data_IF_784171463490
#
_entry.id   IF_784171463490
#
_cell.length_a   1.000
_cell.length_b   1.000
_cell.length_c   1.000
_cell.angle_alpha   90.00
_cell.angle_beta   90.00
_cell.angle_gamma   90.00
#
_symmetry.space_group_name_H-M   'P 1'
#
loop_
_entity.id
_entity.type
_entity.pdbx_description
1 polymer ?
#
# COMPACT_ATOMS: atom_id res chain seq x y z
N UNK A 1 38.35 -18.43 29.43
CA UNK A 1 38.35 -19.02 27.68
C UNK A 1 36.80 -17.90 27.94
N UNK A 2 36.53 -16.72 27.47
CA UNK A 2 35.51 -15.81 27.24
C UNK A 2 34.81 -16.65 26.02
N UNK A 3 33.77 -16.74 26.05
CA UNK A 3 32.65 -17.80 24.97
C UNK A 3 32.43 -16.25 24.58
N UNK A 4 32.45 -15.51 23.13
CA UNK A 4 31.52 -14.31 22.49
C UNK A 4 30.56 -14.73 21.88
N UNK A 5 29.55 -14.28 22.51
CA UNK A 5 28.37 -14.31 21.70
C UNK A 5 28.26 -13.93 20.71
N UNK A 6 27.70 -14.72 19.43
CA UNK A 6 27.55 -14.52 17.78
C UNK A 6 25.69 -13.86 17.90
N UNK A 7 25.81 -12.29 17.80
CA UNK A 7 24.34 -11.93 17.57
C UNK A 7 24.11 -11.75 16.44
N UNK A 8 22.94 -12.57 16.10
CA UNK A 8 22.32 -12.77 14.79
C UNK A 8 22.08 -11.54 14.13
N UNK A 9 22.73 -11.15 13.20
CA UNK A 9 22.19 -9.83 12.48
C UNK A 9 21.14 -10.51 11.30
N UNK A 10 19.62 -9.40 11.55
CA UNK A 10 18.93 -9.79 11.04
C UNK A 10 19.34 -9.11 9.67
N UNK A 11 19.53 -9.37 8.69
CA UNK A 11 19.79 -8.72 7.35
C UNK A 11 18.65 -8.24 6.75
N UNK A 12 17.86 -6.45 6.89
CA UNK A 12 16.72 -6.12 5.82
C UNK A 12 16.84 -6.21 4.44
N UNK A 13 16.33 -7.16 4.01
CA UNK A 13 16.51 -7.23 2.55
C UNK A 13 15.64 -6.17 1.78
N UNK A 14 16.52 -5.82 0.60
CA UNK A 14 15.99 -4.70 0.13
C UNK A 14 14.58 -4.98 -0.46
N UNK A 15 14.05 -3.73 -0.72
CA UNK A 15 12.58 -3.76 -1.23
C UNK A 15 12.63 -4.36 -2.96
N UNK A 16 11.87 -4.98 -3.42
CA UNK A 16 11.90 -5.14 -5.05
C UNK A 16 10.64 -4.49 -5.19
N UNK A 17 10.61 -3.55 -6.29
CA UNK A 17 9.74 -2.66 -7.09
C UNK A 17 10.03 -3.07 -8.40
N UNK A 18 8.61 -3.23 -9.37
CA UNK A 18 9.21 -3.76 -10.56
C UNK A 18 7.74 -3.64 -11.23
N UNK A 19 7.15 -2.59 -12.59
CA UNK A 19 6.56 -2.92 -13.92
C UNK A 19 7.04 -4.07 -14.00
N UNK A 20 6.26 -5.20 -13.74
CA UNK A 20 6.56 -6.76 -14.39
C UNK A 20 5.49 -6.78 -16.01
N UNK A 21 4.53 -5.94 -16.07
CA UNK A 21 4.23 -6.05 -17.57
C UNK A 21 3.82 -4.90 -17.85
N UNK A 22 3.88 -4.40 -18.87
CA UNK A 22 3.29 -3.24 -19.82
C UNK A 22 2.96 -3.01 -20.76
N UNK A 23 1.39 -2.50 -21.34
CA UNK A 23 0.89 -2.09 -22.74
C UNK A 23 0.62 -1.10 -22.93
N UNK A 24 0.16 -0.66 -24.05
CA UNK A 24 -0.38 1.03 -24.18
C UNK A 24 -1.74 0.82 -23.13
N UNK A 25 -2.34 -0.11 -22.90
CA UNK A 25 -3.58 -0.06 -22.31
C UNK A 25 -3.26 -0.67 -21.23
N UNK A 26 -2.63 -1.49 -20.83
CA UNK A 26 -2.23 -1.72 -19.38
C UNK A 26 -1.06 -2.11 -18.47
N UNK A 27 -0.77 -1.97 -17.19
CA UNK A 27 0.51 -2.69 -16.32
C UNK A 27 -0.09 -3.13 -15.51
N UNK A 28 1.27 -3.74 -14.74
CA UNK A 28 1.09 -4.69 -13.92
C UNK A 28 2.35 -4.12 -12.78
N UNK A 29 2.02 -3.65 -11.40
CA UNK A 29 2.91 -3.40 -10.54
C UNK A 29 2.83 -4.52 -9.49
N UNK A 30 4.39 -5.08 -9.51
CA UNK A 30 4.46 -5.79 -7.61
C UNK A 30 5.88 -5.39 -7.34
N UNK A 31 5.43 -5.12 -5.78
CA UNK A 31 6.34 -4.36 -4.51
C UNK A 31 6.10 -5.39 -3.14
N UNK A 32 7.24 -5.22 -2.81
CA UNK A 32 7.38 -6.29 -1.51
C UNK A 32 8.43 -5.05 -0.51
N UNK A 33 8.54 -5.67 0.89
CA UNK A 33 8.95 -5.08 2.07
C UNK A 33 9.02 -5.83 2.79
N UNK A 34 10.29 -6.55 3.61
CA UNK A 34 10.10 -6.82 5.26
C UNK A 34 9.95 -5.67 5.90
N UNK A 35 8.77 -5.99 7.17
CA UNK A 35 8.56 -5.12 7.90
C UNK A 35 8.92 -5.59 9.20
N UNK A 36 9.24 -5.15 10.70
CA UNK A 36 9.48 -5.22 11.50
C UNK A 36 8.80 -4.66 12.78
N UNK A 37 7.41 -5.82 12.32
CA UNK A 37 6.40 -5.67 12.94
C UNK A 37 5.22 -7.18 12.37
N UNK A 38 5.02 -7.36 13.64
CA UNK A 38 3.83 -8.52 13.58
C UNK A 38 2.57 -8.27 12.80
N UNK A 39 2.34 -9.71 12.20
CA UNK A 39 1.56 -9.61 11.20
C UNK A 39 -0.06 -8.62 11.64
N UNK A 40 -0.45 -8.98 12.96
CA UNK A 40 -1.76 -8.11 13.08
C UNK A 40 -1.58 -6.54 13.68
N UNK A 41 -0.27 -6.36 13.55
CA UNK A 41 0.08 -5.10 14.08
C UNK A 41 0.06 -4.23 12.73
N UNK A 42 0.93 -5.09 11.71
CA UNK A 42 1.08 -4.45 10.15
C UNK A 42 -0.61 -4.13 9.80
N UNK A 43 -1.37 -5.54 9.91
CA UNK A 43 -2.99 -5.18 9.40
C UNK A 43 -3.43 -4.01 9.75
N UNK A 44 -3.63 -3.74 11.20
CA UNK A 44 -4.02 -2.64 11.92
C UNK A 44 -3.28 -1.27 11.60
N UNK A 45 -2.38 -1.34 11.14
CA UNK A 45 -1.95 -0.16 10.42
C UNK A 45 -2.36 0.26 9.10
N UNK A 46 -2.25 -1.02 8.22
CA UNK A 46 -2.32 -0.74 7.07
C UNK A 46 -3.82 -0.65 6.54
N UNK A 47 -4.99 -0.85 7.58
CA UNK A 47 -6.35 -0.44 7.41
C UNK A 47 -6.55 0.88 8.18
N UNK A 48 -5.82 1.77 8.41
CA UNK A 48 -5.39 3.28 8.54
C UNK A 48 -5.16 3.89 7.98
N UNK A 49 -4.92 4.26 6.76
CA UNK A 49 -4.40 4.95 5.63
C UNK A 49 -4.13 6.57 6.02
N UNK A 50 -4.75 6.61 7.12
CA UNK A 50 -5.01 8.21 7.71
C UNK A 50 -3.41 8.51 8.62
N UNK A 51 -3.07 7.27 8.76
CA UNK A 51 -2.01 7.41 9.57
C UNK A 51 -0.58 7.17 8.89
N UNK A 52 -1.01 7.02 7.61
CA UNK A 52 0.78 7.17 6.70
C UNK A 52 0.51 7.39 5.47
N UNK A 53 -0.49 6.84 4.35
CA UNK A 53 -0.60 7.44 3.22
C UNK A 53 0.10 9.42 3.02
N UNK A 54 0.45 8.98 2.14
CA UNK A 54 1.34 10.60 1.82
C UNK A 54 0.33 11.34 1.63
N UNK A 55 0.22 12.50 1.84
CA UNK A 55 -0.89 13.68 1.99
C UNK A 55 -0.49 14.29 0.44
N UNK A 56 0.78 14.12 -0.18
CA UNK A 56 1.32 14.70 -1.52
C UNK A 56 0.47 13.86 -2.76
N UNK A 57 0.37 12.91 -2.56
CA UNK A 57 -0.77 12.12 -2.92
C UNK A 57 -2.24 11.48 -2.25
N UNK A 58 -2.72 12.81 -1.98
CA UNK A 58 -4.29 12.84 -1.25
C UNK A 58 -4.63 13.77 -2.37
N UNK A 59 -6.15 13.61 -2.65
CA UNK A 59 -6.94 14.90 -3.42
C UNK A 59 -7.45 15.89 -2.07
N UNK A 60 -7.66 15.97 -0.99
CA UNK A 60 -7.56 17.21 0.18
C UNK A 60 -5.98 18.01 0.66
N UNK A 61 -4.98 17.24 0.14
CA UNK A 61 -3.76 17.33 0.53
C UNK A 61 -3.49 16.97 2.20
N UNK A 62 -4.12 16.45 2.50
CA UNK A 62 -4.48 16.33 4.39
C UNK A 62 -4.47 14.06 4.47
N UNK A 63 -3.77 13.42 4.91
CA UNK A 63 -3.99 11.97 4.99
C UNK A 63 -4.85 12.07 6.14
N UNK A 64 -5.20 12.95 7.35
CA UNK A 64 -6.39 12.67 8.11
C UNK A 64 -7.83 12.33 7.34
N UNK A 65 -7.78 12.91 6.46
CA UNK A 65 -9.45 13.09 5.50
C UNK A 65 -9.68 11.51 4.82
N UNK A 66 -8.32 10.68 4.76
CA UNK A 66 -8.34 9.57 4.14
C UNK A 66 -8.98 8.38 5.23
N UNK A 67 -10.10 7.45 4.40
CA UNK A 67 -10.61 6.29 5.33
C UNK A 67 -11.04 5.20 4.49
N UNK A 68 -10.69 3.64 5.43
CA UNK A 68 -10.71 2.74 4.80
C UNK A 68 -11.94 1.57 5.76
N UNK A 69 -12.58 1.69 4.86
CA UNK A 69 -14.20 1.03 5.57
C UNK A 69 -13.58 -0.84 5.20
N UNK A 70 -12.90 -1.41 5.89
CA UNK A 70 -12.11 -2.73 5.53
C UNK A 70 -13.24 -3.88 5.56
N UNK A 71 -13.80 -3.75 5.22
CA UNK A 71 -14.72 -5.07 4.44
C UNK A 71 -15.53 -4.79 3.30
N UNK A 72 -16.13 -6.10 2.59
CA UNK A 72 -16.35 -6.33 1.30
C UNK A 72 -17.35 -5.22 0.88
N UNK A 73 -17.42 -4.76 -0.47
CA UNK A 73 -18.07 -3.04 -0.83
C UNK A 73 -18.26 -2.49 0.14
N UNK A 74 -16.70 -1.92 1.30
CA UNK A 74 -16.27 -0.77 2.05
C UNK A 74 -15.47 0.02 0.91
N UNK A 75 -15.14 1.36 1.18
CA UNK A 75 -14.83 2.09 0.78
C UNK A 75 -13.07 2.41 0.90
N UNK A 76 -12.12 2.52 0.19
CA UNK A 76 -11.27 3.50 0.02
C UNK A 76 -11.27 4.13 -0.22
N UNK A 77 -11.57 5.86 0.47
CA UNK A 77 -12.24 6.93 0.44
C UNK A 77 -11.65 8.17 1.09
N UNK A 78 -12.00 9.25 0.56
CA UNK A 78 -11.20 10.56 0.94
C UNK A 78 -12.65 11.34 1.20
N UNK A 79 -12.38 12.49 2.81
CA UNK A 79 -13.24 13.63 2.40
C UNK A 79 -12.53 14.59 1.78
N UNK A 80 -12.89 15.96 0.84
CA UNK A 80 -12.48 17.11 0.71
C UNK A 80 -13.32 18.05 1.29
N UNK A 81 -13.11 18.62 2.48
CA UNK A 81 -13.43 19.33 3.51
C UNK A 81 -13.26 20.83 2.21
N UNK A 82 -12.68 21.44 1.71
CA UNK A 82 -12.60 22.65 1.05
C UNK A 82 -13.95 22.49 0.32
N UNK A 83 -14.11 21.90 -0.35
CA UNK A 83 -15.12 21.37 -1.82
C UNK A 83 -16.30 21.46 -0.77
N UNK A 84 -16.04 20.95 -0.15
CA UNK A 84 -17.57 20.08 0.72
C UNK A 84 -17.70 18.21 -0.34
N UNK A 85 -16.98 18.02 -0.20
CA UNK A 85 -17.15 16.60 -1.47
C UNK A 85 -16.27 15.69 -0.47
N UNK A 86 -16.25 14.07 -1.73
CA UNK A 86 -15.38 13.25 -1.42
C UNK A 86 -15.03 12.15 -2.51
N UNK A 87 -13.76 11.66 -2.48
CA UNK A 87 -13.39 10.43 -3.58
C UNK A 87 -13.54 8.81 -3.15
N UNK A 88 -14.29 8.60 -3.93
CA UNK A 88 -13.62 7.06 -3.62
C UNK A 88 -12.79 6.52 -4.69
N UNK A 89 -11.02 6.23 -3.85
CA UNK A 89 -10.28 5.63 -4.17
C UNK A 89 -10.69 4.50 -5.04
N UNK A 90 -10.96 3.49 -4.32
CA UNK A 90 -11.39 1.90 -4.67
C UNK A 90 -12.30 1.70 -3.84
N UNK A 91 -12.96 0.53 -4.08
CA UNK A 91 -14.02 -0.30 -3.40
C UNK A 91 -13.44 -1.81 -2.76
N UNK A 92 -13.32 -1.87 -1.64
CA UNK A 92 -12.80 -3.40 -1.59
C UNK A 92 -14.35 -4.76 -1.65
N UNK A 93 -13.35 -5.56 -2.45
CA UNK A 93 -13.75 -6.53 -3.38
C UNK A 93 -13.34 -8.27 -2.13
N UNK A 94 -12.61 -8.02 -1.40
CA UNK A 94 -12.03 -9.28 -1.02
C UNK A 94 -11.20 -8.75 0.46
N UNK A 95 -11.48 -9.37 1.85
CA UNK A 95 -10.79 -9.67 2.91
C UNK A 95 -10.62 -10.47 3.28
N UNK A 96 -9.04 -11.00 4.21
CA UNK A 96 -8.79 -12.29 4.39
C UNK A 96 -8.66 -11.19 6.31
N UNK A 97 -9.14 -11.00 7.09
CA UNK A 97 -8.09 -10.47 8.18
C UNK A 97 -7.15 -10.91 8.80
N UNK A 98 -5.93 -9.46 8.99
CA UNK A 98 -4.73 -10.04 9.40
C UNK A 98 -3.63 -10.61 8.12
N UNK A 99 -4.61 -11.00 6.96
CA UNK A 99 -3.52 -11.40 6.12
C UNK A 99 -3.30 -10.71 4.35
N UNK A 100 -4.74 -10.43 4.11
CA UNK A 100 -5.04 -9.77 2.28
C UNK A 100 -6.35 -8.96 2.47
N UNK A 101 -5.98 -7.65 1.64
CA UNK A 101 -7.55 -6.64 1.64
C UNK A 101 -7.51 -6.62 -0.39
N UNK A 102 -8.18 -6.65 -0.96
CA UNK A 102 -8.36 -6.39 -2.27
C UNK A 102 -9.12 -5.54 -2.52
N UNK A 103 -8.93 -4.39 -3.35
CA UNK A 103 -9.60 -3.54 -3.65
C UNK A 103 -9.68 -3.29 -5.45
N UNK A 104 -10.60 -2.47 -5.68
CA UNK A 104 -10.95 -2.55 -7.04
C UNK A 104 -11.39 -0.70 -7.43
N UNK A 105 -10.21 -0.41 -7.72
CA UNK A 105 -10.31 1.30 -8.26
C UNK A 105 -9.46 1.41 -9.02
N UNK A 106 -9.78 2.99 -9.73
CA UNK A 106 -8.22 3.90 -10.42
C UNK A 106 -7.57 4.25 -9.55
N UNK A 107 -6.46 4.55 -9.36
CA UNK A 107 -5.93 5.70 -8.44
C UNK A 107 -5.09 6.80 -9.06
N UNK A 108 -5.65 8.10 -8.19
CA UNK A 108 -5.26 9.26 -8.79
C UNK A 108 -5.58 9.77 -10.57
N UNK A 109 -4.86 9.94 -11.18
CA UNK A 109 -5.32 10.92 -12.41
C UNK A 109 -5.83 9.39 -13.53
N UNK A 110 -5.64 8.31 -12.97
CA UNK A 110 -6.50 7.06 -13.41
C UNK A 110 -7.71 6.75 -13.39
N UNK A 111 -8.61 7.39 -12.46
CA UNK A 111 -9.97 7.38 -12.27
C UNK A 111 -10.61 8.66 -13.23
N UNK A 112 -9.88 9.55 -14.07
CA UNK A 112 -10.72 9.59 -14.61
C UNK A 112 -10.74 9.15 -16.25
N UNK A 113 -10.23 8.18 -16.05
CA UNK A 113 -9.74 7.75 -17.28
C UNK A 113 -11.01 6.16 -17.19
N UNK A 114 -11.18 5.38 -18.60
CA UNK A 114 -11.73 4.24 -18.38
C UNK A 114 -11.25 3.27 -18.60
N UNK A 115 -10.53 3.22 -17.48
CA UNK A 115 -9.50 1.75 -16.44
C UNK A 115 -10.71 1.13 -15.26
N UNK A 116 -9.48 -0.12 -15.05
CA UNK A 116 -10.42 -0.70 -14.00
C UNK A 116 -9.06 -1.03 -13.10
N UNK A 117 -8.38 -1.01 -11.57
CA UNK A 117 -7.29 -1.52 -11.16
C UNK A 117 -7.65 -2.10 -10.05
N UNK A 118 -6.97 -3.33 -9.94
CA UNK A 118 -7.16 -4.41 -8.95
C UNK A 118 -5.92 -4.23 -7.88
N UNK A 119 -5.90 -3.21 -6.90
CA UNK A 119 -5.02 -3.07 -5.90
C UNK A 119 -5.29 -4.56 -4.62
N UNK A 120 -4.24 -5.26 -4.65
CA UNK A 120 -3.68 -6.18 -3.71
C UNK A 120 -2.56 -5.94 -2.36
N UNK A 121 -3.08 -5.66 -1.32
CA UNK A 121 -2.49 -5.76 -0.31
C UNK A 121 -2.03 -7.22 0.50
N UNK A 122 -1.11 -7.54 0.65
CA UNK A 122 -0.80 -8.73 1.55
C UNK A 122 0.46 -8.86 2.68
N UNK A 123 -0.16 -9.43 3.87
CA UNK A 123 0.93 -9.54 5.37
C UNK A 123 1.32 -10.98 5.24
N UNK A 124 2.39 -11.35 5.23
CA UNK A 124 2.93 -12.56 5.49
C UNK A 124 3.79 -12.69 6.73
N UNK A 125 3.47 -13.41 7.65
CA UNK A 125 4.57 -14.04 8.73
C UNK A 125 5.95 -14.40 8.01
N UNK A 126 7.09 -13.39 8.30
CA UNK A 126 8.54 -13.77 8.68
C UNK A 126 8.31 -14.49 9.80
N UNK A 127 8.61 -14.35 11.20
CA UNK A 127 8.74 -14.80 11.90
C UNK A 127 7.24 -13.79 13.44
N UNK A 128 7.79 -14.61 14.72
CA UNK A 128 6.58 -13.79 15.62
C UNK A 128 6.69 -12.12 15.43
N UNK A 129 7.56 -11.26 15.38
CA UNK A 129 7.92 -10.13 14.94
C UNK A 129 8.24 -9.15 13.85
N UNK A 130 8.30 -9.51 12.65
CA UNK A 130 8.64 -9.51 11.81
C UNK A 130 7.64 -10.26 10.27
N UNK A 131 6.87 -9.47 9.44
CA UNK A 131 6.18 -9.31 8.46
C UNK A 131 6.54 -9.18 7.55
N UNK A 132 6.66 -10.18 5.86
CA UNK A 132 6.26 -9.34 4.60
C UNK A 132 5.11 -8.71 3.79
N UNK A 133 5.41 -7.92 3.58
CA UNK A 133 4.11 -6.44 2.80
C UNK A 133 4.62 -6.83 1.54
N UNK A 134 3.66 -6.84 1.01
CA UNK A 134 3.24 -6.80 -0.55
C UNK A 134 2.54 -6.19 -1.64
N UNK A 135 2.53 -5.64 -2.13
CA UNK A 135 1.40 -4.81 -3.06
C UNK A 135 1.37 -5.23 -4.40
N UNK A 136 0.06 -5.80 -5.00
CA UNK A 136 0.29 -5.90 -6.41
C UNK A 136 -1.15 -4.83 -7.42
N UNK A 137 -0.37 -3.99 -8.57
CA UNK A 137 -1.65 -3.63 -8.89
C UNK A 137 -1.47 -3.83 -10.38
N UNK A 138 -2.87 -3.98 -10.69
CA UNK A 138 -2.94 -4.75 -12.17
C UNK A 138 -3.74 -3.69 -12.74
N UNK A 139 -3.41 -3.11 -13.50
CA UNK A 139 -4.19 -1.92 -14.44
C UNK A 139 -4.88 -2.39 -15.65
N UNK A 140 -6.08 -1.86 -16.46
CA UNK A 140 -6.60 -2.28 -17.41
C UNK A 140 -7.87 -1.50 -18.09
N UNK A 141 -7.68 -1.01 -19.26
CA UNK A 141 -8.36 -0.01 -19.90
C UNK A 141 -8.28 1.13 -21.07
N UNK A 142 -9.03 1.77 -21.51
CA UNK A 142 -8.60 2.84 -21.82
C UNK A 142 -8.39 4.16 -21.45
N UNK A 143 -7.11 4.32 -21.43
CA UNK A 143 -5.83 5.54 -21.30
C UNK A 143 -4.89 6.33 -21.74
N UNK A 144 -5.46 8.08 -21.96
CA UNK A 144 -5.11 8.28 -22.95
C UNK A 144 -3.61 8.92 -23.00
N UNK A 145 -2.95 8.41 -21.95
CA UNK A 145 -1.28 8.72 -21.61
C UNK A 145 -0.55 7.35 -21.84
N UNK A 146 -1.11 7.06 -21.97
CA UNK A 146 -0.77 4.75 -22.69
C UNK A 146 -0.28 4.36 -21.11
N UNK A 147 -0.10 3.07 -21.01
CA UNK A 147 0.34 2.49 -19.79
C UNK A 147 1.85 2.39 -19.77
N UNK A 148 2.50 2.95 -20.85
CA UNK A 148 4.01 2.99 -20.79
C UNK A 148 4.86 4.02 -20.44
N UNK A 149 3.56 5.10 -20.20
CA UNK A 149 4.08 6.45 -19.30
C UNK A 149 3.20 6.53 -18.16
N UNK A 150 1.99 5.69 -17.81
CA UNK A 150 1.56 5.86 -16.47
C UNK A 150 2.02 4.98 -15.31
N UNK A 151 2.92 3.63 -16.12
CA UNK A 151 3.30 2.30 -15.00
C UNK A 151 4.45 3.28 -14.09
N UNK A 152 5.74 3.92 -14.49
CA UNK A 152 6.56 4.37 -13.99
C UNK A 152 6.04 5.28 -13.06
N UNK A 153 4.85 6.36 -13.14
CA UNK A 153 4.81 7.07 -12.31
C UNK A 153 4.10 6.32 -11.21
N UNK A 154 2.88 5.46 -11.21
CA UNK A 154 2.51 4.60 -10.67
C UNK A 154 3.31 4.10 -9.64
N UNK A 155 4.49 3.33 -10.23
CA UNK A 155 5.40 2.47 -9.65
C UNK A 155 5.88 3.61 -8.07
N UNK A 156 6.04 4.30 -8.85
CA UNK A 156 7.31 5.26 -7.51
C UNK A 156 5.70 6.01 -6.77
N UNK A 157 4.76 6.23 -6.66
CA UNK A 157 4.11 6.63 -5.77
C UNK A 157 3.24 5.11 -4.92
N UNK A 158 3.03 4.14 -5.70
CA UNK A 158 2.52 2.93 -4.67
C UNK A 158 4.06 2.50 -3.89
N UNK A 159 5.75 2.91 -4.52
CA UNK A 159 6.90 2.58 -3.93
C UNK A 159 6.56 3.52 -2.56
N UNK A 160 6.31 4.50 -2.62
CA UNK A 160 6.24 5.25 -1.61
C UNK A 160 5.48 5.05 -0.36
N UNK A 161 4.22 4.64 -1.26
CA UNK A 161 3.21 4.11 0.05
C UNK A 161 3.55 3.34 0.76
N UNK A 162 3.99 2.12 0.07
CA UNK A 162 4.58 0.67 0.66
C UNK A 162 5.76 1.34 1.72
N UNK A 163 6.78 1.89 1.55
CA UNK A 163 7.78 2.59 2.32
C UNK A 163 7.08 3.62 3.50
N UNK A 164 6.09 3.95 3.60
CA UNK A 164 5.58 4.97 4.72
C UNK A 164 4.83 3.65 5.46
N UNK A 165 3.94 2.76 5.03
CA UNK A 165 3.28 2.04 5.70
C UNK A 165 4.24 1.46 6.79
N UNK A 166 5.19 0.69 5.53
CA UNK A 166 6.31 0.32 6.67
C UNK A 166 6.75 1.16 7.66
N UNK A 167 7.41 2.16 7.85
CA UNK A 167 7.54 2.98 8.46
C UNK A 167 6.59 3.51 9.84
N UNK A 168 5.40 3.66 9.54
CA UNK A 168 4.73 3.73 10.43
C UNK A 168 4.58 3.00 11.31
N UNK A 169 4.14 1.40 10.36
CA UNK A 169 4.30 0.09 11.53
C UNK A 169 5.37 0.01 11.61
N UNK A 170 6.80 0.29 11.86
CA UNK A 170 7.57 0.15 12.63
C UNK A 170 7.86 1.32 13.98
N UNK A 171 7.35 2.53 13.58
CA UNK A 171 7.22 3.71 15.00
C UNK A 171 6.44 3.17 15.84
N UNK A 172 5.26 2.32 15.58
CA UNK A 172 4.48 1.69 16.73
C UNK A 172 4.86 0.60 17.36
N UNK A 173 6.70 0.40 17.34
CA UNK A 173 7.22 -0.98 18.08
C UNK A 173 8.67 0.21 19.33
N UNK A 174 8.70 1.20 19.04
CA UNK A 174 9.32 1.88 20.44
C UNK A 174 9.12 0.88 21.62
N UNK A 175 10.63 0.57 22.27
CA UNK A 175 10.67 -0.69 23.28
C UNK A 175 9.80 0.39 24.31
N UNK A 176 9.02 -0.85 25.49
CA UNK A 176 8.40 -0.24 26.45
C UNK A 176 9.58 0.27 27.60
N UNK A 177 9.34 1.47 27.73
CA UNK A 177 10.43 1.73 28.79
C UNK A 177 9.97 1.17 30.15
#
# INVERSE_FOLDING_TARGET
>A
MRTVGLGALVLAGPATAEVTAVTPTSFVIEQSVTVAAAPPQLWEKLRAPQKWWDPEHSYSGDSANLYLDAQAAGCFCERTPKDKGSVEHARVVYVAPGRMIRLVGALGPLQAEAVTGTLTWRVDPVDATTSKLSLSYVVGGHMRQGGEVMAPLVDKVLLNQLTRLKAAAEAGMAPAK
#
